data_IF_767281825234
#
_entry.id   IF_767281825234
#
_cell.length_a   1.000
_cell.length_b   1.000
_cell.length_c   1.000
_cell.angle_alpha   90.00
_cell.angle_beta   90.00
_cell.angle_gamma   90.00
#
_symmetry.space_group_name_H-M   'P 1'
#
loop_
_entity.id
_entity.type
_entity.pdbx_description
1 polymer ?
#
# COMPACT_ATOMS: atom_id res chain seq x y z
N UNK A 1 52.49 41.93 -13.14
CA UNK A 1 52.21 40.44 -13.96
C UNK A 1 52.79 39.34 -13.29
N UNK A 2 51.30 38.46 -13.00
CA UNK A 2 51.79 37.35 -12.39
C UNK A 2 50.70 36.87 -11.62
N UNK A 3 49.75 35.86 -11.70
CA UNK A 3 50.13 34.26 -12.26
C UNK A 3 48.68 33.44 -12.30
N UNK A 4 47.98 33.00 -13.67
CA UNK A 4 47.14 32.09 -13.29
C UNK A 4 46.88 31.54 -12.57
N UNK A 5 46.12 31.03 -11.25
CA UNK A 5 45.61 29.99 -10.68
C UNK A 5 44.59 28.86 -10.79
N UNK A 6 44.69 27.68 -11.36
CA UNK A 6 43.61 26.86 -11.83
C UNK A 6 42.73 26.70 -10.75
N UNK A 7 41.43 26.70 -10.83
CA UNK A 7 40.78 26.17 -9.30
C UNK A 7 40.40 24.48 -9.88
N UNK A 8 40.70 23.61 -9.17
CA UNK A 8 40.00 22.33 -9.56
C UNK A 8 38.66 22.35 -8.73
N UNK A 9 38.07 22.12 -9.45
CA UNK A 9 36.66 20.98 -9.32
C UNK A 9 36.71 20.75 -7.65
N UNK A 10 35.06 21.27 -7.03
CA UNK A 10 34.87 20.85 -5.46
C UNK A 10 33.77 19.42 -5.96
N UNK A 11 34.69 18.64 -5.25
CA UNK A 11 33.87 16.60 -5.31
C UNK A 11 33.65 16.86 -3.68
N UNK A 12 32.50 16.48 -3.38
CA UNK A 12 32.37 15.88 -1.85
C UNK A 12 32.75 15.89 -0.25
N UNK A 13 32.12 16.50 -0.04
CA UNK A 13 32.10 16.10 1.51
C UNK A 13 30.73 15.91 1.87
N UNK A 14 30.89 14.25 2.14
CA UNK A 14 29.45 13.23 3.00
C UNK A 14 29.78 13.65 4.82
N UNK A 15 28.25 14.61 4.84
CA UNK A 15 28.06 14.45 6.46
C UNK A 15 29.04 13.45 6.95
N UNK A 16 29.71 13.58 7.77
CA UNK A 16 29.42 12.76 8.93
C UNK A 16 29.10 12.63 10.49
N UNK A 17 28.32 11.51 10.40
CA UNK A 17 27.11 11.71 11.71
C UNK A 17 28.22 12.09 13.07
N UNK A 18 27.87 12.90 14.31
CA UNK A 18 28.79 12.72 15.76
C UNK A 18 28.27 11.96 16.18
N UNK A 19 28.52 11.30 16.98
CA UNK A 19 28.23 10.16 18.33
C UNK A 19 28.22 10.68 19.33
N UNK A 20 26.87 10.57 20.47
CA UNK A 20 26.74 11.40 21.21
C UNK A 20 26.15 10.95 22.26
N UNK A 21 27.11 9.82 22.71
CA UNK A 21 26.45 9.47 23.73
C UNK A 21 27.88 8.72 24.47
N UNK A 22 28.41 9.47 25.88
CA UNK A 22 29.63 9.03 26.34
C UNK A 22 30.07 7.80 27.05
N UNK A 23 31.25 6.66 26.77
CA UNK A 23 31.76 6.04 26.92
C UNK A 23 30.89 5.22 28.51
N UNK A 24 30.29 6.31 29.50
CA UNK A 24 29.93 5.19 30.66
C UNK A 24 28.70 4.73 30.27
N UNK A 25 27.32 5.76 29.62
CA UNK A 25 26.64 5.53 28.87
C UNK A 25 26.30 4.33 28.27
N UNK A 26 27.31 3.93 27.08
CA UNK A 26 27.72 2.87 26.76
C UNK A 26 27.69 1.66 27.71
N UNK A 27 28.40 1.62 28.46
CA UNK A 27 28.73 0.80 29.22
C UNK A 27 27.82 0.27 29.77
N UNK A 28 27.08 1.19 30.52
CA UNK A 28 25.58 1.16 31.53
C UNK A 28 24.52 0.43 30.64
N UNK A 29 24.59 0.95 29.27
CA UNK A 29 23.54 0.42 28.59
C UNK A 29 23.59 -1.21 27.95
N UNK A 30 24.84 -1.06 27.77
CA UNK A 30 25.36 -2.87 27.20
C UNK A 30 25.34 -3.99 28.43
N UNK A 31 25.64 -3.23 29.68
CA UNK A 31 25.26 -4.24 30.76
C UNK A 31 24.04 -4.14 31.54
N UNK A 32 23.14 -3.10 31.44
CA UNK A 32 21.76 -3.25 31.39
C UNK A 32 20.88 -4.24 30.07
N UNK A 33 21.41 -4.14 29.31
CA UNK A 33 20.74 -4.56 28.20
C UNK A 33 20.91 -6.11 27.83
N UNK A 34 22.06 -6.94 28.46
CA UNK A 34 22.33 -8.20 28.44
C UNK A 34 22.08 -8.97 29.70
N UNK A 35 21.82 -8.14 30.76
CA UNK A 35 20.75 -8.41 32.10
C UNK A 35 19.42 -8.56 31.57
N UNK A 36 18.72 -7.98 30.81
CA UNK A 36 17.43 -7.81 30.62
C UNK A 36 17.34 -8.81 29.74
N UNK A 37 18.05 -8.95 28.99
CA UNK A 37 18.40 -9.78 27.55
C UNK A 37 18.19 -11.24 28.13
N UNK A 38 19.39 -12.32 29.23
CA UNK A 38 18.91 -12.83 29.87
C UNK A 38 18.11 -13.40 30.80
N UNK A 39 17.75 -12.20 31.54
CA UNK A 39 16.35 -12.49 32.47
C UNK A 39 14.82 -12.85 31.52
N UNK A 40 14.77 -12.20 30.53
CA UNK A 40 13.94 -12.59 29.51
C UNK A 40 14.06 -13.91 28.67
N UNK A 41 15.02 -14.29 28.84
CA UNK A 41 15.45 -15.68 27.64
C UNK A 41 15.44 -16.83 29.32
N UNK A 42 15.51 -16.72 30.33
CA UNK A 42 15.86 -17.54 31.00
C UNK A 42 14.59 -17.71 32.07
N UNK A 43 13.70 -16.88 31.62
CA UNK A 43 11.96 -17.06 31.82
C UNK A 43 11.33 -18.17 31.61
N UNK A 44 10.27 -19.26 32.02
CA UNK A 44 9.60 -20.20 31.72
C UNK A 44 8.70 -19.87 30.70
N UNK A 45 8.16 -18.80 30.70
CA UNK A 45 7.41 -17.81 29.54
C UNK A 45 8.16 -16.89 29.22
N UNK A 46 8.82 -17.05 27.97
CA UNK A 46 9.71 -16.04 27.19
C UNK A 46 9.22 -14.48 27.21
N UNK A 47 9.67 -13.15 27.86
CA UNK A 47 9.00 -12.08 28.01
C UNK A 47 9.68 -11.16 27.28
N UNK A 48 8.80 -11.24 25.76
CA UNK A 48 8.71 -10.22 24.87
C UNK A 48 9.24 -8.34 25.20
N UNK A 49 8.94 -8.10 26.04
CA UNK A 49 9.05 -6.77 26.32
C UNK A 49 10.55 -6.88 27.32
N UNK A 50 11.05 -7.41 27.88
CA UNK A 50 12.67 -7.97 28.65
C UNK A 50 12.85 -7.74 27.06
N UNK A 51 12.76 -9.13 26.71
CA UNK A 51 13.54 -9.20 25.60
C UNK A 51 14.01 -8.43 24.36
N UNK A 52 13.14 -7.79 23.90
CA UNK A 52 12.82 -6.29 23.14
C UNK A 52 13.77 -5.17 23.36
N UNK A 53 13.42 -4.73 24.97
CA UNK A 53 14.12 -3.95 25.74
C UNK A 53 15.60 -4.32 25.62
N UNK A 54 16.00 -5.17 25.93
CA UNK A 54 17.95 -6.05 26.63
C UNK A 54 18.26 -5.37 25.21
N UNK A 55 17.77 -6.43 24.10
CA UNK A 55 17.69 -6.08 22.74
C UNK A 55 18.67 -4.82 21.93
N UNK A 56 17.49 -4.02 22.21
CA UNK A 56 17.92 -2.67 21.93
C UNK A 56 18.23 -1.32 22.60
N UNK A 57 18.77 -1.67 24.16
CA UNK A 57 19.80 -0.70 25.04
C UNK A 57 21.39 -1.62 24.25
N UNK A 58 21.65 -2.97 24.05
CA UNK A 58 22.17 -3.29 23.42
C UNK A 58 22.99 -3.29 22.46
N UNK A 59 22.00 -2.63 21.46
CA UNK A 59 22.72 -2.47 20.16
C UNK A 59 23.01 -0.90 20.20
N UNK A 60 22.14 0.15 20.81
CA UNK A 60 22.17 1.24 21.21
C UNK A 60 23.91 1.50 21.99
N UNK A 61 24.13 0.32 22.47
CA UNK A 61 25.30 0.88 23.85
C UNK A 61 26.43 0.50 22.46
N UNK A 62 26.29 -0.59 21.94
CA UNK A 62 27.53 -1.19 20.86
C UNK A 62 27.81 -0.22 20.07
N UNK A 63 26.86 -0.26 18.87
CA UNK A 63 27.04 0.64 18.38
C UNK A 63 26.93 2.46 18.15
N UNK A 64 26.51 3.41 19.22
CA UNK A 64 26.46 4.32 19.21
C UNK A 64 25.49 4.85 18.21
N UNK A 65 24.28 3.94 17.18
CA UNK A 65 23.80 4.02 16.09
C UNK A 65 22.58 3.74 16.49
N UNK A 66 20.98 4.00 16.79
CA UNK A 66 20.10 3.89 16.72
C UNK A 66 19.42 3.31 15.61
N UNK A 67 19.29 1.76 15.29
CA UNK A 67 18.53 1.77 14.61
C UNK A 67 16.61 1.54 14.26
N UNK A 68 16.16 2.40 15.27
CA UNK A 68 15.38 2.57 15.17
C UNK A 68 14.67 4.09 14.12
N UNK A 69 15.61 4.99 13.94
CA UNK A 69 15.82 5.94 13.06
C UNK A 69 16.17 5.65 12.05
N UNK A 70 17.21 4.66 11.70
CA UNK A 70 17.10 3.99 10.03
C UNK A 70 15.83 3.32 9.73
N UNK A 71 15.14 2.53 10.78
CA UNK A 71 14.15 2.32 10.56
C UNK A 71 12.90 2.76 10.56
N UNK A 72 12.70 3.86 11.06
CA UNK A 72 11.75 5.45 10.82
C UNK A 72 12.08 6.18 9.37
N UNK A 73 12.87 6.13 9.33
CA UNK A 73 13.91 6.67 7.83
C UNK A 73 13.20 5.96 6.54
N UNK A 74 14.07 4.31 6.66
CA UNK A 74 13.16 3.27 5.82
C UNK A 74 12.03 3.14 5.80
N UNK A 75 11.19 3.81 7.48
CA UNK A 75 9.67 3.59 6.39
C UNK A 75 9.19 5.28 6.15
N UNK A 76 9.71 6.39 5.94
CA UNK A 76 9.35 7.24 5.58
C UNK A 76 9.72 7.56 4.31
N UNK A 77 10.81 6.72 3.45
CA UNK A 77 11.46 6.59 2.48
C UNK A 77 10.89 5.25 1.36
N UNK A 78 10.44 4.10 2.25
CA UNK A 78 9.96 3.20 1.55
C UNK A 78 8.58 3.69 0.57
N UNK A 79 8.54 4.35 -0.44
CA UNK A 79 7.09 4.63 -1.02
C UNK A 79 6.40 2.97 -1.43
N UNK A 80 5.69 3.48 -0.63
CA UNK A 80 4.66 2.28 -0.61
C UNK A 80 4.39 1.49 -1.78
N UNK A 81 4.84 -0.23 -2.03
CA UNK A 81 5.16 -0.16 -2.91
C UNK A 81 3.07 -0.30 -3.63
N UNK A 82 3.19 0.70 -4.78
CA UNK A 82 1.85 0.19 -5.83
C UNK A 82 1.46 -1.17 -5.70
N UNK A 83 0.60 -1.71 -5.32
CA UNK A 83 -0.18 -3.16 -5.51
C UNK A 83 -0.81 -2.53 -7.03
N UNK A 84 -0.19 -2.63 -8.31
CA UNK A 84 -0.90 -3.31 -9.23
C UNK A 84 -1.58 -4.68 -9.63
N UNK A 85 -2.92 -4.68 -9.78
CA UNK A 85 -3.59 -5.63 -10.36
C UNK A 85 -4.35 -5.17 -11.84
N UNK A 86 -3.68 -6.42 -12.39
CA UNK A 86 -4.62 -6.85 -13.72
C UNK A 86 -4.84 -7.70 -14.27
N UNK A 87 -6.76 -7.69 -14.79
CA UNK A 87 -7.37 -9.02 -14.85
C UNK A 87 -8.00 -8.34 -15.95
N UNK A 88 -8.12 -9.96 -16.44
CA UNK A 88 -9.34 -10.16 -17.51
C UNK A 88 -10.31 -11.15 -17.84
N UNK A 89 -11.29 -10.53 -18.28
CA UNK A 89 -12.63 -11.53 -18.55
C UNK A 89 -13.17 -11.70 -19.62
N UNK A 90 -13.57 -12.38 -20.47
CA UNK A 90 -14.57 -12.71 -21.75
C UNK A 90 -15.91 -12.37 -20.78
N UNK A 91 -17.14 -11.58 -21.48
CA UNK A 91 -18.50 -11.71 -20.94
C UNK A 91 -19.67 -12.04 -22.34
N UNK A 92 -20.25 -12.68 -22.12
CA UNK A 92 -21.17 -12.86 -23.41
C UNK A 92 -22.54 -12.04 -23.27
N UNK A 93 -22.17 -10.84 -22.88
CA UNK A 93 -22.91 -9.49 -23.60
C UNK A 93 -22.43 -8.44 -24.22
N UNK A 94 -23.94 -7.62 -25.41
CA UNK A 94 -23.23 -6.62 -25.88
C UNK A 94 -22.40 -5.30 -24.90
N UNK A 95 -21.15 -4.89 -25.76
CA UNK A 95 -20.17 -4.13 -24.83
C UNK A 95 -21.09 -2.69 -24.45
N UNK A 96 -21.80 -2.36 -24.72
CA UNK A 96 -23.05 -1.12 -24.34
C UNK A 96 -23.79 -1.83 -22.99
N UNK A 97 -24.10 -3.01 -23.03
CA UNK A 97 -24.84 -3.49 -22.12
C UNK A 97 -23.48 -3.63 -20.55
N UNK A 98 -22.50 -3.90 -20.68
CA UNK A 98 -21.20 -4.31 -20.21
C UNK A 98 -20.70 -2.67 -18.98
N UNK A 99 -20.86 -2.46 -20.46
CA UNK A 99 -20.38 -0.74 -20.31
C UNK A 99 -21.35 -0.19 -19.28
N UNK A 100 -22.32 0.06 -19.96
CA UNK A 100 -23.38 0.93 -18.88
C UNK A 100 -23.99 0.42 -17.58
N UNK A 101 -23.82 -0.86 -17.87
CA UNK A 101 -24.11 -1.46 -15.95
C UNK A 101 -22.50 -1.07 -15.39
N UNK A 102 -21.50 -1.40 -15.66
CA UNK A 102 -20.56 -0.70 -14.75
C UNK A 102 -20.06 0.39 -14.59
N UNK A 103 -20.38 1.09 -15.75
CA UNK A 103 -20.62 2.76 -15.05
C UNK A 103 -20.94 3.39 -14.37
N UNK A 104 -22.73 2.45 -13.82
CA UNK A 104 -23.59 3.21 -12.62
C UNK A 104 -22.69 2.25 -11.83
N UNK A 105 -21.53 3.17 -11.10
CA UNK A 105 -20.97 2.53 -9.70
C UNK A 105 -21.46 2.18 -8.66
N UNK A 106 -22.82 2.20 -8.54
CA UNK A 106 -23.98 2.06 -7.39
C UNK A 106 -24.06 0.00 -7.57
N UNK A 107 -23.73 -0.16 -8.65
CA UNK A 107 -24.12 -1.40 -8.82
C UNK A 107 -22.53 -2.29 -8.69
N UNK A 108 -21.35 -1.58 -8.38
CA UNK A 108 -20.52 -2.35 -8.33
C UNK A 108 -19.98 -3.10 -6.80
N UNK A 109 -21.17 -3.21 -5.87
CA UNK A 109 -21.09 -3.83 -4.62
C UNK A 109 -21.90 -4.70 -4.87
N UNK A 110 -22.55 -5.30 -5.90
CA UNK A 110 -23.74 -6.10 -6.24
C UNK A 110 -22.63 -7.23 -6.67
N UNK A 111 -21.54 -7.43 -6.91
CA UNK A 111 -20.65 -8.27 -7.90
C UNK A 111 -19.26 -8.50 -7.03
N UNK A 112 -18.50 -6.67 -6.43
CA UNK A 112 -17.63 -6.77 -5.50
C UNK A 112 -17.81 -6.86 -4.48
N UNK A 113 -17.58 -8.21 -3.60
CA UNK A 113 -17.76 -8.82 -2.29
C UNK A 113 -16.79 -7.80 -1.57
N UNK A 114 -15.93 -7.24 -1.46
CA UNK A 114 -14.71 -6.06 -0.98
C UNK A 114 -15.72 -4.98 -0.50
N UNK A 115 -16.07 -4.34 -1.81
CA UNK A 115 -16.76 -3.43 -1.45
C UNK A 115 -18.03 -3.54 -0.28
N UNK A 116 -18.22 -2.46 0.17
CA UNK A 116 -19.68 -2.37 1.15
C UNK A 116 -20.65 -1.44 0.37
N UNK A 117 -20.17 -0.30 0.15
CA UNK A 117 -21.06 0.71 -0.95
C UNK A 117 -20.07 1.93 -1.88
N UNK A 118 -20.78 1.94 -2.96
CA UNK A 118 -20.25 3.22 -3.70
C UNK A 118 -21.39 4.29 -3.86
N UNK A 119 -20.91 5.32 -3.80
CA UNK A 119 -22.25 6.45 -3.49
C UNK A 119 -21.77 7.40 -4.20
N UNK A 120 -22.83 7.86 -5.31
CA UNK A 120 -22.83 9.22 -6.33
C UNK A 120 -22.85 10.69 -5.34
N UNK A 121 -21.49 11.15 -5.23
CA UNK A 121 -21.82 12.68 -4.75
C UNK A 121 -22.03 13.97 -5.87
N UNK A 122 -21.65 13.43 -7.34
CA UNK A 122 -21.56 14.12 -8.08
C UNK A 122 -22.12 13.23 -9.54
N UNK A 123 -21.90 13.79 -10.67
CA UNK A 123 -21.71 13.52 -11.87
C UNK A 123 -20.56 12.46 -12.34
N UNK A 124 -19.63 12.99 -11.46
CA UNK A 124 -17.95 12.20 -11.92
C UNK A 124 -17.33 11.89 -10.41
N UNK A 125 -18.35 12.17 -8.86
CA UNK A 125 -17.74 12.14 -8.03
C UNK A 125 -18.50 10.92 -7.43
N UNK A 126 -17.80 10.14 -6.07
CA UNK A 126 -18.29 9.10 -5.39
C UNK A 126 -17.51 8.36 -4.22
N UNK A 127 -17.99 8.50 -3.04
CA UNK A 127 -17.70 7.89 -2.16
C UNK A 127 -17.57 6.20 -1.88
N UNK A 128 -16.46 6.05 -2.32
CA UNK A 128 -16.76 4.56 -2.01
C UNK A 128 -16.42 4.16 -0.03
N UNK A 129 -16.66 2.73 0.11
CA UNK A 129 -16.25 2.36 1.31
C UNK A 129 -15.94 0.56 1.30
N UNK A 130 -14.84 0.16 1.21
CA UNK A 130 -14.63 -1.08 1.59
C UNK A 130 -14.55 -1.63 2.87
N UNK A 131 -14.81 -2.98 3.09
CA UNK A 131 -15.01 -3.55 3.48
C UNK A 131 -13.01 -3.99 4.56
N UNK A 132 -13.00 -3.56 6.06
CA UNK A 132 -11.07 -3.77 6.41
C UNK A 132 -10.76 -4.89 6.63
N UNK A 133 -9.23 -5.02 6.05
CA UNK A 133 -8.43 -6.66 5.97
C UNK A 133 -9.08 -7.39 7.27
N UNK A 134 -9.50 -8.95 7.13
CA UNK A 134 -9.97 -9.48 8.02
C UNK A 134 -11.63 -9.43 8.65
N UNK A 135 -11.84 -8.41 7.69
CA UNK A 135 -13.32 -8.03 8.22
C UNK A 135 -13.35 -7.23 9.07
N UNK A 136 -12.57 -6.47 9.70
CA UNK A 136 -12.22 -5.95 10.71
C UNK A 136 -12.01 -3.91 10.33
N UNK A 137 -13.65 -3.68 10.61
CA UNK A 137 -13.39 -2.20 10.42
C UNK A 137 -13.43 -1.97 9.09
N UNK A 138 -13.54 -0.55 8.52
CA UNK A 138 -13.98 0.23 7.13
C UNK A 138 -12.96 1.13 6.58
N UNK A 139 -12.95 0.89 5.33
CA UNK A 139 -12.25 2.02 4.94
C UNK A 139 -12.81 3.00 4.10
N UNK A 140 -12.73 3.96 3.98
CA UNK A 140 -13.65 4.84 2.85
C UNK A 140 -12.70 6.59 2.47
N UNK A 141 -12.93 6.39 1.18
CA UNK A 141 -12.03 7.40 0.22
C UNK A 141 -13.44 7.93 -0.66
N UNK A 142 -12.95 9.38 -1.26
CA UNK A 142 -13.77 9.59 -2.30
C UNK A 142 -12.93 9.77 -3.77
N UNK A 143 -13.88 9.53 -4.82
CA UNK A 143 -12.60 9.19 -6.33
C UNK A 143 -13.92 9.90 -7.23
N UNK A 144 -12.49 10.37 -8.28
CA UNK A 144 -13.39 10.97 -9.18
C UNK A 144 -13.25 10.29 -10.60
N UNK A 145 -14.15 10.49 -11.59
CA UNK A 145 -14.19 9.71 -12.69
C UNK A 145 -12.76 10.42 -13.65
N UNK A 146 -12.04 10.46 -13.76
CA UNK A 146 -10.87 11.25 -14.95
C UNK A 146 -11.23 11.31 -16.23
N UNK A 147 -11.64 10.11 -16.83
CA UNK A 147 -12.04 9.23 -18.18
C UNK A 147 -13.30 8.57 -18.17
N UNK A 148 -14.12 9.07 -19.25
CA UNK A 148 -15.47 7.99 -19.45
C UNK A 148 -15.74 8.39 -20.51
N UNK A 149 -14.53 7.48 -21.41
CA UNK A 149 -15.61 7.19 -22.85
C UNK A 149 -16.53 5.80 -23.38
N UNK A 150 -17.54 6.63 -24.06
CA UNK A 150 -18.24 5.18 -23.79
C UNK A 150 -17.98 3.86 -24.93
N UNK A 151 -18.20 2.62 -24.25
CA UNK A 151 -17.93 1.25 -24.95
C UNK A 151 -16.83 1.14 -24.42
N UNK A 152 -15.53 2.22 -24.30
CA UNK A 152 -14.05 2.19 -24.46
C UNK A 152 -13.66 1.94 -22.77
N UNK A 153 -14.21 3.13 -22.68
CA UNK A 153 -12.69 3.11 -21.05
C UNK A 153 -13.63 3.95 -19.90
N UNK A 154 -13.43 3.41 -18.54
CA UNK A 154 -13.41 4.47 -17.52
C UNK A 154 -12.30 4.29 -17.06
N UNK A 155 -11.67 5.46 -16.34
CA UNK A 155 -10.46 5.50 -15.08
C UNK A 155 -11.29 6.63 -13.95
N UNK A 156 -10.82 6.01 -13.28
CA UNK A 156 -11.04 7.29 -11.64
C UNK A 156 -9.63 6.90 -10.94
N UNK A 157 -9.64 8.03 -9.93
CA UNK A 157 -8.11 7.76 -9.05
C UNK A 157 -9.56 8.67 -8.34
N UNK A 158 -8.73 8.37 -6.64
CA UNK A 158 -9.05 8.67 -5.27
C UNK A 158 -8.39 10.10 -4.89
N UNK A 159 -9.04 11.13 -4.62
CA UNK A 159 -8.86 12.56 -4.26
C UNK A 159 -7.41 13.14 -3.47
N UNK A 160 -7.06 13.77 -3.73
CA UNK A 160 -6.08 13.72 -2.54
C UNK A 160 -5.77 13.74 -1.64
N UNK A 161 -7.23 14.07 -0.69
CA UNK A 161 -7.18 14.28 0.86
C UNK A 161 -7.76 13.08 1.13
N UNK A 162 -8.19 12.22 0.31
CA UNK A 162 -8.29 10.41 0.49
C UNK A 162 -7.74 9.73 1.81
N UNK A 163 -7.70 9.14 2.24
CA UNK A 163 -7.47 8.26 3.18
C UNK A 163 -6.48 7.23 2.72
N UNK A 164 -7.50 6.49 1.21
CA UNK A 164 -6.50 5.20 0.37
C UNK A 164 -6.25 6.19 -0.98
N UNK A 165 -5.28 5.64 -1.41
CA UNK A 165 -4.89 6.01 -2.44
C UNK A 165 -5.49 4.63 -3.29
N UNK A 166 -6.49 5.01 -4.29
CA UNK A 166 -6.79 4.63 -5.20
C UNK A 166 -6.57 4.83 -6.94
N UNK A 167 -6.55 4.15 -7.53
CA UNK A 167 -6.47 4.11 -8.86
C UNK A 167 -7.21 3.55 -9.14
N UNK A 168 -8.16 3.54 -10.80
CA UNK A 168 -8.04 2.47 -11.77
C UNK A 168 -8.96 2.87 -12.65
N UNK A 169 -8.27 1.90 -13.26
CA UNK A 169 -9.43 1.64 -15.09
C UNK A 169 -9.82 0.02 -15.76
N UNK A 170 -11.26 0.33 -16.23
CA UNK A 170 -11.58 -0.37 -17.05
C UNK A 170 -11.60 -0.25 -18.35
N UNK A 171 -10.75 -0.82 -19.48
CA UNK A 171 -11.16 -0.78 -20.75
C UNK A 171 -12.18 -1.84 -21.35
N UNK A 172 -13.03 -1.52 -22.09
CA UNK A 172 -13.89 -2.87 -23.10
C UNK A 172 -13.46 -2.85 -24.11
N UNK A 173 -13.96 -4.12 -24.84
CA UNK A 173 -13.09 -4.32 -25.95
C UNK A 173 -14.07 -5.12 -26.70
N UNK A 174 -14.57 -5.44 -27.94
CA UNK A 174 -15.50 -6.20 -28.17
C UNK A 174 -15.06 -7.51 -28.98
N UNK A 175 -15.63 -8.30 -28.51
CA UNK A 175 -15.22 -10.08 -29.43
C UNK A 175 -16.28 -10.87 -29.44
N UNK A 176 -16.20 -10.50 -30.89
CA UNK A 176 -17.81 -11.14 -31.54
C UNK A 176 -18.95 -10.69 -30.81
N UNK A 177 -19.42 -11.40 -30.82
CA UNK A 177 -20.79 -11.20 -30.16
C UNK A 177 -20.69 -10.22 -27.99
N UNK A 178 -19.15 -10.91 -27.53
CA UNK A 178 -19.38 -10.51 -26.28
C UNK A 178 -18.62 -9.69 -26.74
N UNK A 179 -17.92 -9.34 -25.09
CA UNK A 179 -17.16 -8.45 -24.94
C UNK A 179 -15.81 -8.93 -23.99
N UNK A 180 -14.91 -8.34 -24.20
CA UNK A 180 -13.72 -8.41 -23.59
C UNK A 180 -13.51 -7.19 -22.45
N UNK A 181 -13.24 -7.27 -20.90
CA UNK A 181 -13.50 -6.54 -19.92
C UNK A 181 -11.70 -6.61 -19.03
N UNK A 182 -11.36 -5.77 -19.56
CA UNK A 182 -9.61 -5.40 -18.88
C UNK A 182 -9.69 -4.48 -17.70
N UNK A 183 -9.73 -5.10 -16.55
CA UNK A 183 -9.82 -4.00 -15.03
C UNK A 183 -8.52 -3.91 -14.66
N UNK A 184 -7.70 -2.58 -14.07
CA UNK A 184 -6.62 -2.60 -13.75
C UNK A 184 -7.03 -1.88 -12.41
N UNK A 185 -6.21 -1.93 -11.29
CA UNK A 185 -6.38 -1.21 -10.00
C UNK A 185 -5.13 -1.31 -9.12
N UNK A 186 -4.59 -0.14 -9.07
CA UNK A 186 -3.84 0.44 -8.35
C UNK A 186 -4.28 0.95 -6.65
N UNK A 187 -3.20 0.22 -5.83
CA UNK A 187 -3.77 1.16 -4.95
C UNK A 187 -2.57 1.00 -3.86
N UNK A 188 -2.79 1.87 -2.88
CA UNK A 188 -1.51 2.21 -2.10
C UNK A 188 -2.32 1.84 -0.29
N UNK A 189 -1.32 0.08 0.40
CA UNK A 189 -1.91 0.11 1.42
C UNK A 189 -1.65 0.95 2.92
N UNK A 190 -2.57 0.88 2.92
CA UNK A 190 -2.66 1.67 4.27
C UNK A 190 -1.32 1.34 5.58
N UNK A 191 -0.72 2.40 5.78
CA UNK A 191 0.63 2.56 7.10
C UNK A 191 -0.21 2.06 8.37
N UNK A 192 0.16 0.84 8.29
CA UNK A 192 -0.50 0.09 9.02
C UNK A 192 -0.14 -1.51 8.67
N UNK A 193 -0.05 -1.92 7.92
CA UNK A 193 0.77 -3.18 7.84
C UNK A 193 2.23 -3.12 7.99
N UNK A 194 2.90 -4.03 8.86
CA UNK A 194 4.51 -3.06 9.23
C UNK A 194 5.16 -3.40 8.33
N UNK A 195 5.29 -2.30 7.33
CA UNK A 195 6.62 -2.10 6.27
C UNK A 195 6.04 -2.85 4.78
N UNK A 196 7.28 -2.89 3.65
CA UNK A 196 6.93 -2.94 2.45
C UNK A 196 6.67 -4.12 2.31
N UNK A 197 7.48 -5.34 3.48
CA UNK A 197 7.24 -6.92 3.22
C UNK A 197 5.65 -7.52 3.90
N UNK A 198 5.30 -6.53 4.54
CA UNK A 198 3.42 -7.10 4.74
C UNK A 198 2.49 -6.82 3.78
N UNK A 199 2.85 -5.59 2.81
CA UNK A 199 2.19 -5.04 1.93
C UNK A 199 2.52 -6.30 0.70
N UNK A 200 3.27 -7.07 0.38
CA UNK A 200 4.17 -7.67 -0.37
C UNK A 200 3.23 -9.49 -0.31
N UNK A 201 2.93 -9.42 1.40
CA UNK A 201 2.06 -10.68 1.79
C UNK A 201 1.17 -10.70 1.68
N UNK A 202 0.14 -9.30 1.49
CA UNK A 202 -1.37 -8.97 1.42
C UNK A 202 -1.55 -8.98 -0.37
N UNK A 203 -0.59 -9.18 -1.10
CA UNK A 203 -0.69 -8.88 -2.76
C UNK A 203 -1.72 -9.75 -3.18
N UNK A 204 -1.30 -10.78 -2.87
CA UNK A 204 -2.12 -11.80 -4.04
C UNK A 204 -2.83 -12.20 -3.45
N UNK A 205 -3.64 -12.02 -2.05
CA UNK A 205 -5.28 -12.04 -1.12
C UNK A 205 -5.81 -10.93 -1.67
N UNK A 206 -4.88 -10.01 -2.52
CA UNK A 206 -5.71 -8.68 -2.80
C UNK A 206 -6.16 -9.20 -4.62
N UNK A 207 -5.26 -9.85 -5.04
CA UNK A 207 -5.65 -10.04 -6.58
C UNK A 207 -6.57 -11.08 -6.67
N UNK A 208 -6.38 -12.06 -5.41
CA UNK A 208 -7.40 -13.08 -5.80
C UNK A 208 -8.77 -12.34 -5.15
N UNK A 209 -8.97 -11.94 -4.69
CA UNK A 209 -10.29 -10.65 -4.24
C UNK A 209 -10.48 -10.33 -5.71
N UNK A 210 -9.83 -9.04 -6.30
CA UNK A 210 -10.10 -8.57 -7.45
C UNK A 210 -10.39 -9.52 -8.74
N UNK A 211 -9.79 -10.79 -8.33
CA UNK A 211 -10.03 -11.71 -9.86
C UNK A 211 -11.72 -12.25 -9.28
N UNK A 212 -11.93 -13.03 -8.23
CA UNK A 212 -13.07 -13.54 -7.60
C UNK A 212 -13.97 -12.41 -8.18
N UNK A 213 -14.01 -11.27 -7.89
CA UNK A 213 -15.15 -10.11 -8.40
C UNK A 213 -15.36 -10.08 -9.48
N UNK A 214 -14.22 -10.12 -10.36
CA UNK A 214 -13.97 -9.77 -12.21
C UNK A 214 -15.45 -11.06 -12.54
N UNK A 215 -14.97 -12.58 -12.10
CA UNK A 215 -15.82 -13.54 -12.24
C UNK A 215 -17.39 -13.82 -11.69
N UNK A 216 -17.57 -12.81 -10.38
CA UNK A 216 -18.74 -12.57 -9.98
C UNK A 216 -19.40 -11.61 -10.82
N UNK A 217 -18.88 -10.85 -11.28
CA UNK A 217 -19.12 -9.72 -12.70
C UNK A 217 -19.70 -10.44 -13.76
N UNK A 218 -19.01 -11.66 -14.26
CA UNK A 218 -19.55 -11.97 -15.26
C UNK A 218 -20.41 -13.25 -14.72
N UNK A 219 -20.76 -13.75 -14.15
CA UNK A 219 -21.92 -14.78 -13.48
C UNK A 219 -23.17 -13.76 -13.41
N UNK A 220 -22.91 -12.50 -12.88
CA UNK A 220 -24.15 -11.51 -12.85
C UNK A 220 -24.32 -11.41 -13.42
N UNK A 221 -23.64 -10.50 -14.72
CA UNK A 221 -24.48 -10.51 -15.61
C UNK A 221 -24.87 -11.00 -16.99
N UNK A 222 -24.31 -12.59 -16.85
CA UNK A 222 -24.95 -13.33 -17.93
C UNK A 222 -26.34 -14.49 -17.48
N UNK A 223 -26.34 -14.09 -15.52
CA UNK A 223 -27.29 -14.71 -15.27
C UNK A 223 -28.72 -13.69 -15.07
N UNK A 224 -28.57 -12.51 -15.59
CA UNK A 224 -29.67 -11.55 -15.86
C UNK A 224 -29.73 -10.91 -17.00
#
# INVERSE_FOLDING_TARGET
MEANTFTPTQIQKKSKLKTNVSTLERIAMITSGTYLLYKGLSEEKKNIVKIGSGGTMLLRGLSGYCPIYDAVDHLKNDKASNVNIRINSLINKPISEVYSFWRDFENLPKFMSHLESVRPLSYTTSKWTAKGPGGIGKLSWIAEIIKDEKDRLISWNSLPESSVKNAGKVVFRPTGEGTEIIVTISYHAPLGIAGEGAAKLLNPYFEKIVKDDLMNFKTYLESN
#
